data_IF_362717194965
#
_entry.id   IF_362717194965
#
_cell.length_a   1.000
_cell.length_b   1.000
_cell.length_c   1.000
_cell.angle_alpha   90.00
_cell.angle_beta   90.00
_cell.angle_gamma   90.00
#
_symmetry.space_group_name_H-M   'P 1'
#
loop_
_entity.id
_entity.type
_entity.pdbx_description
1 polymer ?
#
# COMPACT_ATOMS: atom_id res chain seq x y z
N UNK A 1 -13.75 -5.68 -16.68
CA UNK A 1 -12.32 -5.13 -16.66
C UNK A 1 -12.02 -3.79 -17.50
N UNK A 2 -11.55 -2.70 -17.10
CA UNK A 2 -11.18 -1.81 -18.19
C UNK A 2 -9.37 -1.66 -18.35
N UNK A 3 -9.05 -1.04 -19.63
CA UNK A 3 -7.28 -0.81 -19.81
C UNK A 3 -7.52 0.61 -19.67
N UNK A 4 -6.28 0.96 -19.35
CA UNK A 4 -5.70 2.32 -19.75
C UNK A 4 -4.23 2.68 -19.88
N UNK A 5 -3.75 3.14 -20.50
CA UNK A 5 -2.22 3.75 -21.36
C UNK A 5 -1.69 4.48 -19.85
N UNK A 6 -0.85 4.13 -18.96
CA UNK A 6 -0.24 4.81 -17.63
C UNK A 6 1.07 4.70 -17.71
N UNK A 7 2.07 5.49 -17.09
CA UNK A 7 3.09 5.27 -16.88
C UNK A 7 3.62 4.10 -15.82
N UNK A 8 4.94 3.20 -16.11
CA UNK A 8 5.18 2.38 -15.06
C UNK A 8 6.10 3.11 -14.09
N UNK A 9 6.50 2.62 -13.17
CA UNK A 9 7.22 3.32 -11.59
C UNK A 9 8.81 3.66 -12.46
N UNK A 10 8.96 3.68 -13.64
CA UNK A 10 10.17 4.03 -14.07
C UNK A 10 9.89 5.25 -15.49
N UNK A 11 8.59 5.85 -15.59
CA UNK A 11 8.25 6.57 -16.15
C UNK A 11 7.63 6.16 -17.63
N UNK A 12 8.01 4.49 -17.98
CA UNK A 12 7.69 4.07 -19.02
C UNK A 12 6.28 3.44 -19.54
N UNK A 13 5.87 4.12 -20.71
CA UNK A 13 4.17 4.16 -20.96
C UNK A 13 3.87 2.89 -21.17
N UNK A 14 2.73 2.46 -20.59
CA UNK A 14 2.07 0.69 -20.25
C UNK A 14 0.81 0.44 -20.04
N UNK A 15 0.10 -0.18 -20.80
CA UNK A 15 -1.47 -0.55 -20.46
C UNK A 15 -1.10 -1.14 -18.82
N UNK A 16 -2.72 -0.87 -18.28
CA UNK A 16 -2.94 -1.53 -16.61
C UNK A 16 -4.18 -1.46 -16.63
N UNK A 17 -4.42 -2.81 -16.07
CA UNK A 17 -5.91 -3.33 -15.94
C UNK A 17 -6.21 -2.49 -14.69
N UNK A 18 -7.37 -2.17 -14.39
CA UNK A 18 -8.26 -1.85 -13.67
C UNK A 18 -9.91 -2.43 -13.59
N UNK A 19 -10.96 -2.49 -12.74
CA UNK A 19 -12.06 -2.55 -12.75
C UNK A 19 -12.67 -1.81 -12.01
N UNK A 20 -14.52 -1.71 -12.60
CA UNK A 20 -15.30 -1.00 -12.81
C UNK A 20 -16.62 -1.33 -12.79
N UNK A 21 -17.29 -1.62 -11.79
CA UNK A 21 -18.75 -1.43 -12.15
C UNK A 21 -19.69 -0.21 -11.84
N UNK A 22 -20.05 -0.44 -13.26
CA UNK A 22 -21.23 0.79 -13.31
C UNK A 22 -22.31 1.43 -12.23
N UNK A 23 -22.53 0.01 -11.85
CA UNK A 23 -24.03 -0.17 -11.08
C UNK A 23 -23.57 0.27 -9.84
N UNK A 24 -22.40 -0.13 -9.27
CA UNK A 24 -22.49 0.12 -7.68
C UNK A 24 -21.30 1.62 -7.66
N UNK A 25 -20.89 2.25 -9.06
CA UNK A 25 -19.94 2.97 -9.09
C UNK A 25 -18.65 2.50 -7.92
N UNK A 26 -18.73 1.54 -8.28
CA UNK A 26 -17.04 0.57 -7.57
C UNK A 26 -16.36 0.49 -8.03
N UNK A 27 -15.17 0.84 -8.26
CA UNK A 27 -13.90 0.91 -8.98
C UNK A 27 -12.41 -0.13 -8.16
N UNK A 28 -11.73 -0.96 -8.62
CA UNK A 28 -10.86 -1.40 -8.02
C UNK A 28 -9.55 -1.61 -8.46
N UNK A 29 -8.29 -1.16 -8.20
CA UNK A 29 -7.49 -0.72 -8.65
C UNK A 29 -6.10 -1.31 -8.02
N UNK A 30 -5.23 -2.24 -8.22
CA UNK A 30 -3.74 -2.97 -7.92
C UNK A 30 -3.19 -1.82 -8.47
N UNK A 31 -2.31 -0.74 -7.42
CA UNK A 31 -1.06 0.20 -7.66
C UNK A 31 -0.33 -1.04 -8.12
N UNK A 32 -0.14 -2.59 -8.15
CA UNK A 32 1.15 -2.94 -8.50
C UNK A 32 1.22 -3.06 -10.29
N UNK A 33 -0.17 -3.13 -11.08
CA UNK A 33 -0.15 -2.51 -12.36
C UNK A 33 0.35 -1.74 -12.89
N UNK A 34 0.98 -0.80 -12.05
CA UNK A 34 1.69 0.55 -12.55
C UNK A 34 3.02 0.68 -11.94
N UNK A 35 3.11 0.60 -10.58
CA UNK A 35 4.06 0.61 -9.14
C UNK A 35 4.95 -0.49 -9.30
N UNK A 36 4.71 -1.88 -9.75
CA UNK A 36 4.64 -3.24 -9.27
C UNK A 36 6.39 -3.49 -9.86
N UNK A 37 7.10 -4.12 -8.73
CA UNK A 37 8.49 -4.55 -8.42
C UNK A 37 8.19 -5.42 -9.58
N UNK A 38 7.75 -6.24 -9.77
CA UNK A 38 7.12 -6.92 -10.66
C UNK A 38 7.52 -7.48 -11.89
N UNK A 39 6.96 -6.01 -12.43
CA UNK A 39 7.10 -4.92 -13.94
C UNK A 39 8.44 -4.32 -14.18
N UNK A 40 9.58 -4.31 -13.81
CA UNK A 40 10.50 -4.30 -13.36
C UNK A 40 11.69 -5.37 -13.66
N UNK A 41 13.01 -4.94 -14.72
CA UNK A 41 13.74 -5.52 -15.04
C UNK A 41 14.92 -5.70 -13.51
N UNK A 42 15.01 -7.08 -12.85
CA UNK A 42 15.75 -7.44 -11.86
C UNK A 42 17.14 -6.52 -11.84
N UNK A 43 17.19 -5.44 -10.52
CA UNK A 43 18.03 -5.07 -11.19
C UNK A 43 18.73 -3.86 -11.48
N UNK A 44 17.86 -3.64 -12.40
CA UNK A 44 17.99 -1.98 -13.72
C UNK A 44 17.92 -1.03 -12.86
N UNK A 45 16.70 -0.92 -12.32
CA UNK A 45 16.74 0.56 -11.24
C UNK A 45 16.86 0.81 -9.86
N UNK A 46 17.78 1.64 -9.58
CA UNK A 46 17.57 2.42 -8.39
C UNK A 46 16.24 2.73 -7.84
N UNK A 47 15.84 2.38 -6.75
CA UNK A 47 14.22 3.32 -5.79
C UNK A 47 14.35 4.44 -6.04
N UNK A 48 15.62 5.31 -6.30
CA UNK A 48 15.45 7.11 -6.29
C UNK A 48 14.84 7.17 -7.85
N UNK A 49 15.25 6.27 -8.59
CA UNK A 49 14.83 6.71 -10.25
C UNK A 49 13.32 6.44 -10.38
N UNK A 50 12.81 5.54 -9.22
CA UNK A 50 11.11 5.34 -9.60
C UNK A 50 10.12 6.10 -9.13
N UNK A 51 9.28 6.76 -9.13
CA UNK A 51 7.72 7.09 -8.83
C UNK A 51 6.64 6.31 -8.85
N UNK A 52 5.36 6.92 -7.97
CA UNK A 52 4.23 6.75 -8.21
C UNK A 52 3.02 7.35 -9.67
N UNK A 53 4.18 7.92 -10.20
CA UNK A 53 2.92 9.00 -11.57
C UNK A 53 1.78 8.16 -11.86
N UNK A 54 2.51 6.65 -12.33
CA UNK A 54 1.30 5.72 -12.67
C UNK A 54 0.16 5.31 -11.60
N UNK A 55 0.23 5.55 -10.65
CA UNK A 55 -0.95 5.38 -9.71
C UNK A 55 -1.58 6.46 -9.85
N UNK A 56 -1.47 7.42 -9.78
CA UNK A 56 -2.82 8.74 -9.55
C UNK A 56 -3.04 8.64 -11.32
N UNK A 57 -2.44 8.66 -12.31
CA UNK A 57 -3.27 8.09 -13.96
C UNK A 57 -4.35 7.19 -13.70
N UNK A 58 -4.13 5.91 -12.55
CA UNK A 58 -5.37 5.01 -12.91
C UNK A 58 -6.10 5.26 -12.05
N UNK A 59 -5.88 6.40 -10.60
CA UNK A 59 -7.10 6.84 -9.67
C UNK A 59 -7.75 8.16 -10.89
N UNK A 60 -7.19 8.83 -11.52
CA UNK A 60 -7.50 9.33 -12.60
C UNK A 60 -8.65 9.19 -13.64
N UNK A 61 -7.98 8.03 -13.83
CA UNK A 61 -8.72 6.86 -14.97
C UNK A 61 -10.40 6.94 -14.34
N UNK A 62 -10.22 6.29 -12.54
CA UNK A 62 -11.05 5.44 -11.94
C UNK A 62 -12.28 6.75 -11.85
N UNK A 63 -11.92 8.25 -11.72
CA UNK A 63 -12.57 9.05 -11.61
C UNK A 63 -13.47 9.70 -13.37
N UNK A 64 -12.24 9.25 -13.90
CA UNK A 64 -13.23 9.78 -15.17
C UNK A 64 -14.11 8.78 -15.94
N UNK A 65 -13.80 7.53 -15.53
CA UNK A 65 -15.02 6.16 -15.93
C UNK A 65 -16.38 6.85 -14.84
N UNK A 66 -16.53 7.69 -14.22
CA UNK A 66 -17.63 7.74 -13.47
C UNK A 66 -17.71 6.87 -11.83
N UNK A 67 -16.89 6.57 -11.56
CA UNK A 67 -16.29 5.67 -10.06
C UNK A 67 -16.76 6.42 -8.95
N UNK A 68 -17.24 6.28 -8.11
CA UNK A 68 -17.82 7.03 -6.99
C UNK A 68 -16.49 6.73 -5.79
N UNK A 69 -16.36 5.42 -5.77
CA UNK A 69 -15.54 5.11 -4.83
C UNK A 69 -14.62 4.46 -5.72
N UNK A 70 -13.51 4.06 -4.69
CA UNK A 70 -12.02 3.18 -5.48
C UNK A 70 -11.60 2.52 -4.45
N UNK A 71 -11.33 1.08 -4.40
CA UNK A 71 -11.06 -0.19 -3.32
C UNK A 71 -9.12 0.06 -4.05
N UNK A 72 -8.34 0.36 -3.17
CA UNK A 72 -6.87 0.31 -3.83
C UNK A 72 -6.01 -0.68 -3.40
N UNK A 73 -5.43 -1.76 -3.42
CA UNK A 73 -4.61 -2.82 -3.12
C UNK A 73 -3.36 -2.22 -3.81
N UNK A 74 -2.05 -2.19 -2.72
CA UNK A 74 -1.20 -1.35 -2.30
C UNK A 74 0.41 -2.34 -2.65
N UNK A 75 -0.06 -3.43 -2.50
CA UNK A 75 0.76 -4.50 -2.37
C UNK A 75 2.15 -4.48 -3.58
N UNK A 76 3.36 -5.44 -3.19
CA UNK A 76 4.32 -5.81 -4.58
C UNK A 76 5.03 -4.15 -5.17
N UNK A 77 4.89 -2.59 -4.31
CA UNK A 77 5.44 -1.91 -4.97
C UNK A 77 6.59 -1.88 -5.15
N UNK A 78 7.79 -1.28 -6.31
CA UNK A 78 9.12 -1.09 -6.65
C UNK A 78 9.52 0.13 -5.70
N UNK A 79 8.26 1.62 -5.65
CA UNK A 79 8.64 2.90 -5.48
C UNK A 79 9.13 3.12 -3.51
N UNK A 80 9.39 4.45 -3.47
CA UNK A 80 9.61 4.58 -1.92
C UNK A 80 9.76 6.75 -2.30
N UNK A 81 9.05 6.98 -3.05
CA UNK A 81 8.64 8.27 -2.92
C UNK A 81 7.28 8.53 -2.43
N UNK A 82 6.96 7.85 -1.40
CA UNK A 82 5.88 8.88 -0.33
C UNK A 82 4.64 9.18 -1.14
N UNK A 83 3.94 8.93 -1.92
CA UNK A 83 2.98 9.02 -3.20
C UNK A 83 3.43 10.29 -3.97
N UNK A 84 4.29 10.38 -3.77
CA UNK A 84 4.98 11.91 -4.38
C UNK A 84 4.54 12.36 -5.93
N UNK A 85 4.78 10.89 -6.49
CA UNK A 85 4.57 10.98 -8.38
C UNK A 85 3.21 10.77 -8.51
N UNK A 86 2.55 9.94 -7.48
CA UNK A 86 1.10 10.19 -7.53
C UNK A 86 -0.05 11.42 -7.08
N UNK A 87 0.66 12.07 -6.17
CA UNK A 87 0.30 13.82 -5.89
C UNK A 87 0.59 14.39 -7.11
N UNK A 88 1.84 14.41 -7.67
CA UNK A 88 2.03 15.27 -9.07
C UNK A 88 0.84 14.67 -10.28
N UNK A 89 0.49 13.53 -10.15
CA UNK A 89 -0.39 13.66 -11.43
C UNK A 89 -1.62 13.64 -11.29
N UNK A 90 -1.94 13.85 -9.50
CA UNK A 90 -3.41 14.23 -9.30
C UNK A 90 -3.42 15.96 -9.22
N UNK A 91 -2.15 16.49 -9.48
CA UNK A 91 -2.38 17.98 -10.02
C UNK A 91 -1.69 18.82 -8.81
N UNK A 92 -1.46 17.83 -7.41
CA UNK A 92 -1.13 18.82 -6.52
C UNK A 92 0.76 19.56 -7.29
N UNK A 93 1.47 20.88 -6.85
CA UNK A 93 2.53 20.87 -7.07
C UNK A 93 3.66 21.29 -5.78
N UNK A 94 4.77 20.82 -5.60
CA UNK A 94 5.75 21.15 -4.74
C UNK A 94 7.08 21.70 -5.51
N UNK A 95 7.00 22.49 -4.24
CA UNK A 95 8.50 24.22 -4.80
C UNK A 95 9.21 24.02 -3.62
N UNK A 96 10.83 24.47 -4.00
CA UNK A 96 11.55 24.57 -3.50
C UNK A 96 11.57 25.75 -2.83
N UNK A 97 12.42 26.29 -1.70
CA UNK A 97 12.34 27.61 -1.41
C UNK A 97 12.67 28.62 -2.64
N UNK A 98 12.72 28.58 -3.62
CA UNK A 98 13.10 29.50 -4.76
C UNK A 98 11.89 30.00 -5.47
N UNK A 99 10.88 28.83 -5.54
CA UNK A 99 9.18 28.48 -5.54
C UNK A 99 9.60 28.05 -6.76
N UNK A 100 11.12 27.40 -7.10
CA UNK A 100 10.65 26.10 -8.32
C UNK A 100 9.83 25.02 -8.14
N UNK A 101 9.35 24.39 -9.00
CA UNK A 101 8.71 22.67 -9.09
C UNK A 101 10.03 21.73 -9.03
N UNK A 102 9.57 20.98 -7.59
CA UNK A 102 10.51 19.60 -7.71
C UNK A 102 9.87 18.80 -8.20
N UNK A 103 11.08 18.31 -9.10
CA UNK A 103 10.12 17.37 -10.00
C UNK A 103 10.83 15.73 -10.01
N UNK A 104 11.65 15.65 -8.94
CA UNK A 104 12.25 14.02 -8.21
C UNK A 104 12.07 13.90 -6.85
N UNK A 105 11.28 13.24 -6.21
CA UNK A 105 11.24 13.01 -4.49
C UNK A 105 12.76 12.45 -4.01
N UNK A 106 13.82 12.65 -4.67
CA UNK A 106 15.09 12.54 -4.18
C UNK A 106 15.63 14.42 -3.65
N UNK A 107 14.64 15.01 -4.49
CA UNK A 107 15.02 16.96 -4.21
C UNK A 107 13.92 17.15 -3.23
N UNK A 108 13.33 16.03 -2.38
CA UNK A 108 12.07 16.61 -1.45
C UNK A 108 12.94 17.46 -0.18
N UNK A 109 14.31 16.99 -0.22
CA UNK A 109 14.86 17.31 0.95
C UNK A 109 14.98 19.03 1.25
N UNK A 110 14.70 19.85 0.00
CA UNK A 110 14.65 21.28 -0.04
C UNK A 110 12.97 21.75 -0.34
N UNK A 111 12.03 20.87 -0.51
CA UNK A 111 10.55 21.08 -0.14
C UNK A 111 10.49 22.36 0.47
N UNK A 112 9.81 23.08 0.26
CA UNK A 112 9.28 24.48 1.01
C UNK A 112 7.65 24.54 1.21
N UNK A 113 7.44 24.44 -0.04
CA UNK A 113 5.51 24.58 -0.51
C UNK A 113 5.10 23.33 -1.52
N UNK A 114 3.69 23.24 -0.70
CA UNK A 114 2.61 22.06 -1.26
C UNK A 114 1.42 23.00 -1.99
N UNK A 115 1.33 23.07 -3.08
CA UNK A 115 0.22 23.57 -3.87
C UNK A 115 -0.80 22.59 -4.00
N UNK A 116 -2.36 22.83 -3.45
CA UNK A 116 -3.29 21.83 -3.68
C UNK A 116 -4.00 21.68 -5.09
N UNK A 117 -4.73 20.69 -5.72
CA UNK A 117 -5.23 21.12 -7.09
C UNK A 117 -6.26 22.00 -7.09
N UNK A 118 -6.71 22.25 -7.41
CA UNK A 118 -7.96 23.62 -8.17
C UNK A 118 -9.09 22.57 -8.06
N UNK A 119 -9.54 21.43 -8.48
CA UNK A 119 -10.35 20.61 -8.25
C UNK A 119 -9.96 19.38 -8.18
N UNK A 120 -10.53 18.27 -7.40
CA UNK A 120 -10.25 16.88 -7.76
C UNK A 120 -10.89 16.12 -8.38
N UNK A 121 -10.92 15.37 -9.35
CA UNK A 121 -10.91 14.42 -10.23
C UNK A 121 -10.55 12.97 -10.10
N UNK A 122 -10.37 12.36 -9.16
CA UNK A 122 -10.54 10.96 -8.17
C UNK A 122 -11.46 10.88 -7.58
N UNK A 123 -11.78 9.36 -7.50
CA UNK A 123 -13.01 9.00 -6.79
C UNK A 123 -12.92 9.06 -5.17
N UNK A 124 -13.80 8.58 -4.30
CA UNK A 124 -13.45 8.60 -2.71
C UNK A 124 -12.31 7.44 -2.98
N UNK A 125 -11.17 7.14 -1.93
CA UNK A 125 -10.02 5.62 -1.88
C UNK A 125 -10.64 5.03 -0.63
N UNK A 126 -10.20 3.90 -0.64
CA UNK A 126 -9.94 3.30 0.55
C UNK A 126 -8.80 2.06 0.47
N UNK A 127 -8.02 2.26 1.08
CA UNK A 127 -6.40 1.67 0.55
C UNK A 127 -7.03 0.08 1.48
N UNK A 128 -6.69 -1.04 1.03
CA UNK A 128 -6.86 -2.27 1.90
C UNK A 128 -5.26 -2.32 1.88
N UNK A 129 -4.73 -2.53 3.13
CA UNK A 129 -3.58 -2.66 3.52
C UNK A 129 -3.68 -3.67 5.07
N UNK A 130 -2.31 -4.65 5.07
CA UNK A 130 -2.53 -5.06 6.77
C UNK A 130 -0.79 -4.64 7.54
N UNK A 131 -0.32 -3.92 6.54
CA UNK A 131 0.78 -3.12 7.00
C UNK A 131 0.72 -2.22 7.75
N UNK A 132 1.54 -2.24 8.95
CA UNK A 132 1.14 -1.40 10.27
C UNK A 132 2.60 -0.37 10.41
N UNK A 133 3.48 -0.44 9.62
CA UNK A 133 4.28 0.26 9.39
C UNK A 133 4.80 2.03 9.24
N UNK A 134 5.01 2.71 10.35
CA UNK A 134 4.57 4.23 10.02
C UNK A 134 5.29 4.84 8.72
N UNK A 135 5.70 5.45 8.29
CA UNK A 135 6.56 6.18 7.00
C UNK A 135 7.77 6.53 7.38
N UNK A 136 8.05 6.77 8.93
CA UNK A 136 9.81 7.28 8.86
C UNK A 136 10.41 6.69 10.00
N UNK A 137 11.49 6.42 10.09
CA UNK A 137 12.30 5.59 11.01
C UNK A 137 12.88 4.15 11.22
N UNK A 138 13.22 3.64 12.09
CA UNK A 138 13.78 2.10 11.59
C UNK A 138 12.50 0.97 11.54
N UNK A 139 11.22 1.46 11.83
CA UNK A 139 9.94 0.60 11.35
C UNK A 139 9.56 1.64 10.39
N UNK A 140 10.04 2.41 9.76
CA UNK A 140 9.38 2.92 8.66
C UNK A 140 9.58 2.48 7.15
N UNK A 141 8.98 3.40 6.17
CA UNK A 141 8.76 2.47 4.27
C UNK A 141 10.04 2.34 4.18
N UNK A 142 11.13 3.55 4.34
CA UNK A 142 12.34 3.26 3.93
C UNK A 142 13.54 1.78 4.80
N UNK A 143 13.08 2.00 5.86
CA UNK A 143 14.32 1.19 7.07
C UNK A 143 13.33 -0.50 6.51
N UNK A 144 12.52 -0.42 6.80
CA UNK A 144 12.02 -1.87 6.24
C UNK A 144 11.79 -2.58 5.23
N UNK A 145 11.51 -1.71 3.95
CA UNK A 145 11.16 -2.16 2.69
C UNK A 145 12.76 -2.05 1.34
N UNK A 146 13.47 -0.97 2.11
CA UNK A 146 13.88 0.00 0.84
C UNK A 146 15.23 -1.42 0.66
N UNK A 147 15.79 -2.23 1.26
CA UNK A 147 16.52 -3.18 1.01
C UNK A 147 16.33 -4.09 -0.28
N UNK A 148 14.70 -4.58 0.03
CA UNK A 148 14.12 -5.82 -0.74
C UNK A 148 13.66 -4.79 -2.42
N UNK A 149 13.47 -3.67 -2.25
CA UNK A 149 13.21 -3.00 -3.04
C UNK A 149 14.40 -2.25 -4.16
N UNK A 150 15.49 -3.10 -3.81
CA UNK A 150 17.10 -2.76 -4.21
C UNK A 150 18.12 -1.19 -3.97
N UNK A 151 17.26 -0.43 -2.62
CA UNK A 151 17.83 0.49 -2.03
C UNK A 151 19.17 0.05 -1.65
N UNK A 152 20.29 0.74 -1.47
CA UNK A 152 21.58 0.86 -1.00
C UNK A 152 21.49 1.24 0.30
N UNK A 153 21.87 0.55 1.51
CA UNK A 153 21.90 0.79 3.01
C UNK A 153 22.67 2.33 3.07
N UNK A 154 23.34 2.57 2.03
CA UNK A 154 23.99 4.31 2.39
C UNK A 154 22.87 5.42 2.14
N UNK A 155 22.47 4.86 1.16
CA UNK A 155 20.90 5.72 0.57
C UNK A 155 19.62 6.30 1.56
N UNK A 156 19.64 5.18 2.58
CA UNK A 156 18.91 5.14 3.70
C UNK A 156 18.16 5.88 4.47
N UNK A 157 19.21 6.87 4.77
CA UNK A 157 19.51 8.08 5.67
C UNK A 157 19.15 9.32 4.51
N UNK A 158 19.12 9.41 3.90
CA UNK A 158 18.80 10.10 2.16
C UNK A 158 17.14 9.92 2.13
N UNK A 159 16.82 8.68 2.26
CA UNK A 159 15.53 8.41 1.79
C UNK A 159 14.19 8.74 2.62
N UNK A 160 15.01 8.62 3.93
CA UNK A 160 14.42 9.36 5.05
C UNK A 160 14.30 10.54 5.35
N UNK A 161 15.47 11.22 4.97
CA UNK A 161 15.29 12.62 5.36
C UNK A 161 14.28 13.29 4.08
N UNK A 162 14.45 12.99 2.93
CA UNK A 162 13.16 13.54 2.06
C UNK A 162 11.55 13.37 1.89
N UNK A 163 11.57 11.77 2.81
CA UNK A 163 10.05 11.55 3.18
C UNK A 163 9.58 12.41 4.46
N UNK A 164 10.81 12.51 5.50
CA UNK A 164 10.52 13.01 7.07
C UNK A 164 10.25 14.64 6.47
N UNK A 165 10.83 15.56 5.40
CA UNK A 165 10.49 16.75 5.52
C UNK A 165 9.54 16.73 4.30
N UNK A 166 8.77 16.19 3.32
CA UNK A 166 7.18 16.18 2.78
C UNK A 166 6.44 15.94 3.63
N UNK A 167 6.65 14.82 4.99
CA UNK A 167 5.48 14.74 5.80
C UNK A 167 5.43 15.77 6.46
N UNK A 168 6.55 16.50 7.20
CA UNK A 168 6.43 17.97 7.66
C UNK A 168 5.76 18.71 7.16
N UNK A 169 6.27 19.15 5.60
CA UNK A 169 5.29 20.26 4.67
C UNK A 169 3.67 19.76 4.50
N UNK A 170 3.42 18.69 4.58
CA UNK A 170 2.39 17.99 4.56
C UNK A 170 1.52 18.32 5.44
N UNK A 171 1.99 18.03 6.75
CA UNK A 171 1.03 18.39 7.99
C UNK A 171 1.38 19.56 8.21
N UNK A 172 2.19 20.87 8.16
CA UNK A 172 1.75 22.38 7.89
C UNK A 172 0.85 22.55 7.04
N UNK A 173 0.97 22.33 5.73
CA UNK A 173 -0.02 22.95 4.48
C UNK A 173 -1.75 21.99 4.56
N UNK A 174 -1.65 21.13 5.50
CA UNK A 174 -2.68 20.23 5.41
C UNK A 174 -3.64 20.10 6.96
N UNK A 175 -2.80 20.82 7.98
CA UNK A 175 -2.95 21.08 9.07
C UNK A 175 -3.37 19.13 10.11
N UNK A 176 -2.87 18.29 9.58
CA UNK A 176 -2.98 16.89 10.24
C UNK A 176 -1.85 15.89 9.42
N UNK A 177 -1.13 15.48 10.28
CA UNK A 177 0.03 14.53 10.39
C UNK A 177 -0.39 13.19 10.19
N UNK A 178 0.26 12.10 8.76
CA UNK A 178 -0.33 11.31 8.77
C UNK A 178 0.74 10.26 8.84
N UNK A 179 1.95 11.04 9.39
CA UNK A 179 3.17 10.36 9.18
C UNK A 179 3.67 8.55 9.97
N UNK A 180 3.27 9.11 11.04
CA UNK A 180 2.73 8.04 12.31
C UNK A 180 1.33 7.09 12.01
N UNK A 181 0.92 7.05 11.31
CA UNK A 181 -0.41 6.56 10.83
C UNK A 181 -0.30 5.22 10.70
N UNK A 182 -0.98 4.12 11.21
CA UNK A 182 -0.85 3.04 10.75
C UNK A 182 -0.69 2.77 9.52
N UNK A 183 0.51 1.72 8.75
CA UNK A 183 -0.30 1.88 7.46
C UNK A 183 0.99 2.91 6.41
N UNK A 184 0.81 4.05 7.09
CA UNK A 184 1.71 5.37 6.06
C UNK A 184 2.73 4.72 5.57
N UNK A 185 3.53 4.00 6.14
CA UNK A 185 5.24 3.15 5.58
C UNK A 185 4.65 2.00 4.51
N UNK A 186 3.40 1.81 4.57
CA UNK A 186 3.20 0.53 3.88
C UNK A 186 3.49 1.05 1.58
N UNK A 187 4.08 0.17 0.49
CA UNK A 187 4.00 0.02 -0.38
C UNK A 187 5.48 1.92 -0.61
N UNK A 188 6.47 1.92 0.21
CA UNK A 188 7.11 2.26 0.41
C UNK A 188 6.83 4.86 0.70
N UNK A 189 5.83 4.49 1.33
CA UNK A 189 4.93 5.78 1.86
C UNK A 189 3.72 5.97 0.92
N UNK A 190 3.63 4.99 0.22
CA UNK A 190 2.35 5.18 -0.63
C UNK A 190 1.09 5.50 0.11
N UNK A 191 1.09 4.96 0.68
CA UNK A 191 0.20 4.68 1.96
C UNK A 191 -0.46 6.31 3.04
N UNK A 192 0.85 6.94 3.05
CA UNK A 192 1.00 8.26 3.68
C UNK A 192 0.58 8.79 2.37
N UNK A 193 1.11 8.66 1.32
CA UNK A 193 0.80 9.41 0.23
C UNK A 193 -0.80 9.64 -0.33
N UNK A 194 -1.31 8.27 -0.53
CA UNK A 194 -2.84 8.15 -0.42
C UNK A 194 -3.74 9.09 0.98
N UNK A 195 -3.37 8.74 2.14
CA UNK A 195 -4.12 9.48 2.67
C UNK A 195 -3.83 10.72 2.92
N UNK A 196 -3.02 11.86 2.32
CA UNK A 196 -2.55 12.83 2.21
C UNK A 196 -3.35 13.25 0.94
N UNK A 197 -3.01 12.87 -0.08
CA UNK A 197 -3.09 13.68 -1.34
C UNK A 197 -4.77 13.15 -2.08
N UNK A 198 -4.16 11.85 -1.72
CA UNK A 198 -6.12 11.49 -2.81
C UNK A 198 -7.20 11.77 -1.34
N UNK A 199 -7.29 11.62 0.31
CA UNK A 199 -7.83 11.79 1.12
C UNK A 199 -8.48 10.50 1.48
N UNK A 200 -7.58 9.16 1.04
CA UNK A 200 -7.88 8.04 1.18
C UNK A 200 -8.16 7.64 2.79
N UNK A 201 -8.73 6.14 3.13
CA UNK A 201 -8.48 5.80 4.39
C UNK A 201 -7.83 4.44 4.12
N UNK A 202 -7.37 4.03 5.28
CA UNK A 202 -6.90 2.52 5.50
C UNK A 202 -7.60 1.41 5.84
N UNK A 203 -7.51 1.07 5.47
CA UNK A 203 -8.80 -0.74 6.23
C UNK A 203 -7.47 -1.83 5.89
N UNK A 204 -8.06 -2.57 6.86
CA UNK A 204 -7.43 -4.38 6.84
C UNK A 204 -7.79 -4.82 5.48
N UNK A 205 -6.88 -5.63 4.98
CA UNK A 205 -6.83 -6.31 3.44
C UNK A 205 -7.85 -7.38 3.92
N UNK A 206 -7.92 -7.63 4.77
CA UNK A 206 -8.55 -8.84 5.63
C UNK A 206 -9.97 -8.72 5.44
N UNK A 207 -10.07 -8.04 6.40
CA UNK A 207 -11.99 -7.25 6.53
C UNK A 207 -12.33 -6.66 5.12
N UNK A 208 -11.95 -6.30 4.47
CA UNK A 208 -12.21 -5.46 3.02
C UNK A 208 -12.73 -6.84 2.02
N UNK A 209 -11.66 -8.13 2.36
CA UNK A 209 -11.74 -9.16 1.90
C UNK A 209 -12.97 -10.07 1.79
N UNK A 210 -12.86 -9.86 3.39
CA UNK A 210 -14.10 -11.05 4.34
C UNK A 210 -15.08 -10.19 3.87
N UNK A 211 -15.47 -8.99 3.59
CA UNK A 211 -16.63 -8.29 3.77
C UNK A 211 -17.03 -8.39 2.23
N UNK A 212 -16.11 -8.36 1.35
CA UNK A 212 -16.66 -8.41 0.22
C UNK A 212 -17.12 -10.09 -0.60
N UNK A 213 -16.49 -11.11 0.30
CA UNK A 213 -16.96 -12.44 -0.25
C UNK A 213 -17.52 -12.71 0.63
N UNK A 214 -18.33 -12.40 1.50
CA UNK A 214 -19.05 -12.52 2.81
C UNK A 214 -19.11 -14.21 3.69
N UNK A 215 -17.53 -13.57 4.05
CA UNK A 215 -16.72 -15.01 4.12
C UNK A 215 -17.12 -15.42 5.98
N UNK A 216 -17.86 -14.10 7.16
CA UNK A 216 -17.94 -14.38 7.68
C UNK A 216 -19.54 -15.55 7.85
N UNK A 217 -20.29 -15.03 6.89
CA UNK A 217 -21.61 -16.57 6.78
C UNK A 217 -20.97 -17.57 6.21
N UNK A 218 -19.82 -17.75 5.35
CA UNK A 218 -19.94 -18.72 4.42
C UNK A 218 -19.00 -19.97 5.44
N UNK A 219 -18.37 -19.17 6.67
CA UNK A 219 -17.52 -19.82 7.56
C UNK A 219 -18.47 -20.30 8.65
N UNK A 220 -19.41 -19.42 8.78
CA UNK A 220 -20.62 -19.75 10.01
C UNK A 220 -21.73 -21.20 9.25
N UNK A 221 -21.45 -21.50 7.92
CA UNK A 221 -22.71 -22.06 7.35
C UNK A 221 -21.16 -23.84 7.14
N UNK A 222 -19.66 -23.51 7.37
CA UNK A 222 -19.40 -24.61 7.30
C UNK A 222 -19.21 -25.50 8.52
N UNK A 223 -18.82 -27.00 8.29
CA UNK A 223 -18.11 -28.17 8.92
C UNK A 223 -17.24 -27.63 9.66
N UNK A 224 -16.24 -27.57 8.85
CA UNK A 224 -14.72 -26.85 9.88
C UNK A 224 -14.15 -26.32 7.85
N UNK A 225 -13.12 -25.55 8.61
CA UNK A 225 -12.17 -24.82 7.28
C UNK A 225 -10.88 -25.17 7.61
N UNK A 226 -10.52 -25.04 5.78
CA UNK A 226 -8.89 -25.56 5.98
C UNK A 226 -8.38 -24.05 5.57
N UNK A 227 -7.40 -23.77 5.87
CA UNK A 227 -6.88 -22.16 5.22
C UNK A 227 -5.15 -22.77 5.13
N UNK A 228 -4.64 -22.13 4.12
CA UNK A 228 -3.01 -22.48 4.07
C UNK A 228 -2.18 -21.58 3.56
N UNK A 229 -0.77 -21.68 4.19
CA UNK A 229 0.33 -20.40 3.74
C UNK A 229 1.52 -20.79 3.71
N UNK A 230 2.06 -20.57 2.61
CA UNK A 230 3.66 -21.16 2.52
C UNK A 230 4.58 -21.32 3.98
N UNK A 231 4.66 -20.37 5.00
CA UNK A 231 5.11 -20.47 6.79
C UNK A 231 4.33 -20.37 7.65
N UNK A 232 3.90 -20.90 8.17
CA UNK A 232 2.86 -20.46 9.65
C UNK A 232 4.28 -20.14 10.56
N UNK A 233 4.31 -18.62 11.35
CA UNK A 233 5.11 -18.01 12.01
C UNK A 233 4.47 -16.96 13.02
N UNK A 234 5.33 -16.42 13.68
CA UNK A 234 4.64 -15.39 14.94
C UNK A 234 3.99 -14.68 14.09
N UNK A 235 4.39 -14.17 12.75
CA UNK A 235 3.12 -13.19 12.20
C UNK A 235 1.67 -13.78 11.86
N UNK A 236 1.80 -14.81 11.44
CA UNK A 236 0.91 -15.65 11.33
C UNK A 236 0.13 -15.52 12.45
N UNK A 237 0.14 -15.68 14.01
CA UNK A 237 -0.10 -16.03 15.32
C UNK A 237 -0.50 -14.50 15.62
N UNK A 238 0.04 -13.01 15.09
CA UNK A 238 -0.20 -11.97 15.38
C UNK A 238 -1.31 -11.45 14.08
N UNK A 239 -2.00 -12.17 13.28
CA UNK A 239 -3.19 -12.17 12.96
C UNK A 239 -3.10 -11.45 11.22
N UNK A 240 -2.17 -12.00 10.84
CA UNK A 240 -2.03 -12.18 9.15
C UNK A 240 -2.17 -13.36 8.83
N UNK A 241 -2.78 -13.20 7.74
CA UNK A 241 -3.09 -14.48 6.67
C UNK A 241 -3.76 -15.04 7.27
N UNK A 242 -3.83 -16.84 7.69
CA UNK A 242 -4.25 -17.66 8.00
C UNK A 242 -4.86 -17.61 9.38
N UNK A 243 -3.63 -16.55 10.25
CA UNK A 243 -4.05 -16.35 11.40
C UNK A 243 -5.86 -15.50 11.71
N UNK A 244 -5.64 -14.41 10.90
CA UNK A 244 -6.91 -14.09 10.75
C UNK A 244 -8.12 -14.87 10.42
N UNK A 245 -8.10 -16.20 9.73
CA UNK A 245 -8.78 -17.22 9.28
C UNK A 245 -8.90 -17.84 10.74
N UNK A 246 -8.23 -18.54 11.02
CA UNK A 246 -8.37 -19.21 12.60
C UNK A 246 -9.04 -18.23 13.79
N UNK A 247 -8.72 -16.60 13.55
CA UNK A 247 -9.49 -16.30 14.47
C UNK A 247 -11.04 -16.19 14.22
N UNK A 248 -11.37 -15.94 13.01
CA UNK A 248 -12.49 -15.90 12.82
C UNK A 248 -13.19 -17.06 12.83
N UNK A 249 -12.73 -18.36 12.95
CA UNK A 249 -12.99 -19.70 13.02
C UNK A 249 -13.27 -19.87 14.51
N UNK A 250 -12.64 -19.59 15.10
CA UNK A 250 -12.58 -19.47 16.56
C UNK A 250 -13.97 -18.60 17.04
N UNK A 251 -14.04 -17.41 16.81
CA UNK A 251 -15.27 -16.32 17.17
C UNK A 251 -16.64 -17.11 17.05
N UNK A 252 -16.89 -18.53 15.50
CA UNK A 252 -17.76 -19.03 15.29
C UNK A 252 -17.68 -20.27 15.71
N UNK A 253 -16.75 -20.38 16.55
CA UNK A 253 -17.39 -21.92 17.07
C UNK A 253 -16.77 -23.09 15.97
N UNK A 254 -16.12 -22.32 15.11
CA UNK A 254 -16.07 -23.12 14.05
C UNK A 254 -14.23 -24.14 14.13
N UNK A 255 -14.44 -25.57 13.61
CA UNK A 255 -12.37 -26.04 13.57
C UNK A 255 -11.92 -25.71 12.46
N UNK A 256 -10.87 -25.01 12.83
CA UNK A 256 -10.12 -24.92 11.15
C UNK A 256 -8.75 -25.32 11.72
N UNK A 257 -8.23 -25.85 10.38
CA UNK A 257 -6.91 -26.74 9.98
C UNK A 257 -6.04 -25.66 9.48
N UNK A 258 -5.26 -25.35 9.80
CA UNK A 258 -3.85 -25.13 9.36
C UNK A 258 -2.69 -25.55 8.78
N UNK A 259 -2.70 -25.33 6.95
CA UNK A 259 -1.95 -26.29 6.49
C UNK A 259 -0.16 -24.77 5.94
N UNK A 260 0.38 -25.54 6.31
CA UNK A 260 1.95 -25.20 5.86
C UNK A 260 2.78 -25.45 5.18
N UNK A 261 3.71 -25.32 4.12
CA UNK A 261 4.98 -25.65 4.11
C UNK A 261 5.97 -25.32 5.48
N UNK A 262 6.06 -25.05 6.27
CA UNK A 262 7.30 -24.48 7.30
C UNK A 262 6.30 -23.87 8.08
N UNK A 263 6.26 -24.67 9.35
CA UNK A 263 6.57 -24.00 10.51
C UNK A 263 7.36 -23.57 11.21
N UNK A 264 7.85 -22.29 11.47
CA UNK A 264 8.32 -21.20 12.39
C UNK A 264 8.32 -20.86 13.58
N UNK A 265 7.15 -21.60 14.41
CA UNK A 265 6.58 -21.04 15.63
C UNK A 265 7.70 -21.58 16.38
N UNK A 266 8.29 -20.40 17.69
CA UNK A 266 9.36 -20.86 18.69
C UNK A 266 9.22 -21.89 19.49
N UNK A 267 9.86 -23.22 19.64
CA UNK A 267 9.26 -24.26 20.39
C UNK A 267 8.83 -23.70 21.67
N UNK A 268 7.62 -23.91 21.35
CA UNK A 268 7.23 -23.99 23.10
C UNK A 268 7.57 -25.68 23.31
N UNK A 269 8.78 -25.41 24.77
CA UNK A 269 8.79 -26.84 24.96
C UNK A 269 7.93 -27.69 25.98
N UNK A 270 7.28 -28.90 24.72
CA UNK A 270 6.31 -29.54 25.26
C UNK A 270 5.07 -30.22 25.21
N UNK A 271 5.11 -29.79 24.00
CA UNK A 271 3.78 -30.41 22.90
C UNK A 271 3.98 -31.05 21.86
N UNK A 272 4.13 -32.78 21.94
CA UNK A 272 4.36 -32.97 20.53
C UNK A 272 3.28 -33.32 19.99
N UNK A 273 1.95 -32.80 20.04
CA UNK A 273 0.86 -32.71 19.60
C UNK A 273 0.52 -31.32 18.62
N UNK A 274 0.24 -32.10 17.58
CA UNK A 274 -0.49 -30.38 16.66
C UNK A 274 -0.92 -29.83 16.74
N UNK A 275 -1.08 -28.28 16.95
CA UNK A 275 -1.47 -27.75 17.63
C UNK A 275 -3.26 -27.27 16.58
N UNK A 276 -3.93 -27.55 16.83
CA UNK A 276 -5.41 -27.25 16.15
C UNK A 276 -5.68 -25.73 16.74
N UNK A 277 -6.15 -24.91 15.91
CA UNK A 277 -6.18 -23.05 15.97
C UNK A 277 -7.90 -23.60 16.18
#
# INVERSE_FOLDING_TARGET
>A
EQLVEVVDAACQARPAAWWFDSESGQAVVETAQSNGLALLPRGRFHPFDLDTRGVGQLLLAAGQAGAAHCLTGIGGSATNDGGFGMARALGWVFRDESGKPIEQWTRLDGLALIESPTSRAWPGVTVASDVQNPLLGVDGATWVYGSQKGMRPEDFAKADACLGRLAKVTGETLGSDFSATPGAGAAGGLGFGLMAFAGATIESGFEVFAKATDLEAKVGEADFVVTAEGAIDEQTLMGKGTGQIAALCRRLGKPCIGLAGQLALGQAEGDPGGTLF
#
